data_IF_673026358560
#
_entry.id   IF_673026358560
#
_cell.length_a   1.000
_cell.length_b   1.000
_cell.length_c   1.000
_cell.angle_alpha   90.00
_cell.angle_beta   90.00
_cell.angle_gamma   90.00
#
_symmetry.space_group_name_H-M   'P 1'
#
loop_
_entity.id
_entity.type
_entity.pdbx_description
1 polymer ?
#
# COMPACT_ATOMS: atom_id res chain seq x y z
N UNK A 1 9.36 -16.73 11.56
CA UNK A 1 8.77 -15.81 11.66
C UNK A 1 9.25 -14.46 11.45
N UNK A 2 9.48 -13.54 9.97
CA UNK A 2 10.11 -12.48 9.80
C UNK A 2 9.37 -10.93 10.50
N UNK A 3 9.87 -10.69 11.42
CA UNK A 3 9.94 -9.08 11.89
C UNK A 3 9.84 -8.47 10.72
N UNK A 4 8.87 -7.99 10.51
CA UNK A 4 8.84 -7.04 9.09
C UNK A 4 8.56 -5.13 9.97
N UNK A 5 10.03 -4.87 10.58
CA UNK A 5 10.08 -3.25 10.77
C UNK A 5 9.90 -2.65 9.41
N UNK A 6 8.83 -2.22 8.93
CA UNK A 6 8.21 -1.49 7.97
C UNK A 6 8.79 -0.31 8.06
N UNK A 7 9.02 0.71 9.25
CA UNK A 7 8.73 1.81 9.75
C UNK A 7 9.97 1.72 10.92
N UNK A 8 11.16 2.70 10.25
CA UNK A 8 11.94 2.85 11.77
C UNK A 8 11.36 4.16 12.24
N UNK A 9 10.76 4.17 13.23
CA UNK A 9 10.08 5.24 14.14
C UNK A 9 9.47 6.76 13.41
N UNK A 10 8.61 6.29 12.08
CA UNK A 10 7.82 7.51 11.68
C UNK A 10 7.98 7.63 10.19
N UNK A 11 8.71 6.73 9.77
CA UNK A 11 8.68 6.60 8.06
C UNK A 11 8.89 5.50 6.92
N UNK A 12 7.24 5.66 7.14
CA UNK A 12 7.50 4.47 5.86
C UNK A 12 8.63 4.40 4.43
N UNK A 13 9.58 3.44 4.65
CA UNK A 13 10.25 3.05 3.35
C UNK A 13 9.30 1.99 1.40
N UNK A 14 9.23 3.40 1.08
CA UNK A 14 8.87 2.91 -0.10
C UNK A 14 9.65 1.78 -1.08
N UNK A 15 10.73 1.79 -0.83
CA UNK A 15 11.86 0.62 -1.85
C UNK A 15 11.75 -0.64 -1.25
N UNK A 16 11.35 -0.56 0.77
CA UNK A 16 11.18 -1.90 1.80
C UNK A 16 9.97 -2.65 1.38
N UNK A 17 9.17 -1.50 0.88
CA UNK A 17 7.46 -2.00 1.14
C UNK A 17 7.23 -3.01 -0.26
N UNK A 18 7.74 -2.18 -1.33
CA UNK A 18 8.06 -2.53 -2.82
C UNK A 18 8.82 -4.28 -2.54
N UNK A 19 9.47 -4.35 -2.39
CA UNK A 19 10.70 -5.43 -1.85
C UNK A 19 9.98 -6.97 -1.33
N UNK A 20 9.03 -6.52 -0.57
CA UNK A 20 8.53 -7.40 0.65
C UNK A 20 7.13 -7.75 -0.29
N UNK A 21 6.22 -6.65 -1.13
CA UNK A 21 4.93 -6.96 -2.11
C UNK A 21 5.33 -8.05 -2.96
N UNK A 22 6.71 -7.67 -3.28
CA UNK A 22 7.14 -8.59 -4.60
C UNK A 22 6.92 -9.90 -4.05
N UNK A 23 8.30 -10.12 -3.25
CA UNK A 23 8.15 -11.22 -2.75
C UNK A 23 7.25 -12.25 -2.18
N UNK A 24 6.18 -11.59 -1.75
CA UNK A 24 5.14 -12.30 -1.72
C UNK A 24 4.13 -12.63 -2.75
N UNK A 25 4.02 -11.98 -3.68
CA UNK A 25 3.45 -12.22 -4.58
C UNK A 25 3.87 -13.15 -5.68
N UNK A 26 5.61 -13.68 -5.30
CA UNK A 26 6.21 -14.68 -6.31
C UNK A 26 5.72 -15.63 -5.50
N UNK A 27 5.98 -15.46 -4.11
CA UNK A 27 6.05 -17.00 -3.52
C UNK A 27 4.12 -17.49 -3.26
N UNK A 28 3.05 -16.75 -3.77
CA UNK A 28 2.14 -17.02 -4.21
C UNK A 28 1.68 -17.34 -5.43
N UNK A 29 2.60 -16.94 -6.78
CA UNK A 29 2.54 -17.38 -7.87
C UNK A 29 1.85 -16.72 -8.39
N UNK A 30 1.65 -15.01 -8.24
CA UNK A 30 0.58 -14.03 -8.55
C UNK A 30 1.28 -12.72 -9.56
N UNK A 31 0.85 -12.50 -10.22
CA UNK A 31 1.81 -11.40 -10.79
C UNK A 31 0.85 -9.95 -10.43
N UNK A 32 0.78 -9.29 -10.09
CA UNK A 32 0.80 -7.91 -9.72
C UNK A 32 1.15 -6.92 -10.57
N UNK A 33 0.16 -6.28 -11.63
CA UNK A 33 0.70 -5.10 -12.13
C UNK A 33 0.40 -3.75 -11.78
N UNK A 34 0.66 -2.56 -11.96
CA UNK A 34 0.40 -1.40 -11.54
C UNK A 34 -0.82 -1.05 -11.78
N UNK A 35 -1.09 -0.99 -13.76
CA UNK A 35 -2.42 -0.94 -13.54
C UNK A 35 -3.81 -1.68 -12.95
N UNK A 36 -3.44 -3.26 -12.78
CA UNK A 36 -4.39 -4.02 -11.33
C UNK A 36 -4.20 -3.10 -10.18
N UNK A 37 -3.63 -2.84 -9.19
CA UNK A 37 -2.91 -2.28 -8.06
C UNK A 37 -3.96 -1.05 -8.25
N UNK A 38 -3.45 -0.36 -9.39
CA UNK A 38 -3.93 1.10 -9.06
C UNK A 38 -5.89 0.68 -8.92
N UNK A 39 -6.04 0.16 -10.23
CA UNK A 39 -8.13 -0.04 -10.08
C UNK A 39 -8.17 -0.55 -8.99
N UNK A 40 -8.03 -1.39 -8.24
CA UNK A 40 -8.25 -1.70 -6.74
C UNK A 40 -8.06 -0.91 -6.06
N UNK A 41 -7.03 -0.19 -5.67
CA UNK A 41 -7.55 0.86 -4.60
C UNK A 41 -8.11 1.81 -4.71
N UNK A 42 -8.49 2.13 -6.55
CA UNK A 42 -9.31 2.98 -6.51
C UNK A 42 -10.78 2.21 -5.98
N UNK A 43 -11.26 1.23 -6.47
CA UNK A 43 -12.41 0.56 -6.23
C UNK A 43 -12.71 0.60 -4.09
N UNK A 44 -11.42 0.38 -3.43
CA UNK A 44 -11.53 0.46 -2.47
C UNK A 44 -11.59 1.67 -2.18
N UNK A 45 -11.55 2.77 -2.29
CA UNK A 45 -11.68 4.62 -1.90
C UNK A 45 -13.04 4.31 -1.87
N UNK A 46 -13.90 3.81 -3.36
CA UNK A 46 -15.38 3.93 -3.43
C UNK A 46 -16.27 3.37 -2.24
N UNK A 47 -15.45 2.00 -1.65
CA UNK A 47 -16.14 0.87 -0.56
C UNK A 47 -16.03 0.84 0.49
N UNK A 48 -17.75 1.44 1.00
CA UNK A 48 -18.12 1.79 2.17
C UNK A 48 -17.73 1.04 3.03
N UNK A 49 -17.65 -0.27 3.14
CA UNK A 49 -17.59 -1.44 3.83
C UNK A 49 -15.81 -1.57 4.02
N UNK A 50 -14.78 -0.96 3.16
CA UNK A 50 -13.35 -1.22 3.65
C UNK A 50 -13.10 0.59 4.06
N UNK A 51 -13.42 1.47 3.92
CA UNK A 51 -13.91 3.07 4.79
C UNK A 51 -14.00 2.63 6.03
N UNK A 52 -15.08 1.84 6.23
CA UNK A 52 -15.51 1.35 7.97
C UNK A 52 -14.58 0.64 8.40
N UNK A 53 -13.90 -0.05 7.98
CA UNK A 53 -12.94 -1.35 8.60
C UNK A 53 -11.45 -0.18 8.87
N UNK A 54 -11.24 0.82 8.04
CA UNK A 54 -10.17 1.58 8.27
C UNK A 54 -9.97 2.23 9.54
N UNK A 55 -11.42 2.76 10.21
CA UNK A 55 -11.64 3.99 11.14
C UNK A 55 -11.12 3.29 12.44
N UNK A 56 -11.51 1.78 13.06
CA UNK A 56 -11.13 1.10 14.30
C UNK A 56 -9.25 1.06 13.91
N UNK A 57 -8.66 0.81 13.03
CA UNK A 57 -7.48 0.13 12.90
C UNK A 57 -6.25 1.52 12.91
N UNK A 58 -7.30 2.97 12.88
CA UNK A 58 -6.61 3.93 13.00
C UNK A 58 -6.25 4.45 14.74
N UNK A 59 -5.08 5.13 14.73
CA UNK A 59 -4.97 5.05 16.53
C UNK A 59 -5.90 6.17 16.71
N UNK A 60 -6.49 6.70 18.18
CA UNK A 60 -7.67 7.62 17.97
C UNK A 60 -7.15 8.70 17.95
N UNK A 61 -5.86 8.94 18.28
CA UNK A 61 -5.56 10.44 17.74
C UNK A 61 -5.08 10.90 16.52
N UNK A 62 -5.36 10.25 15.66
CA UNK A 62 -4.54 10.58 13.61
C UNK A 62 -5.76 11.21 13.58
N UNK A 63 -5.55 12.05 13.10
CA UNK A 63 -6.25 13.01 11.50
C UNK A 63 -5.71 12.36 10.30
N UNK A 64 -6.43 11.27 9.83
CA UNK A 64 -6.25 10.25 8.86
C UNK A 64 -7.27 10.88 7.37
N UNK A 65 -6.46 11.50 6.09
CA UNK A 65 -7.56 11.60 5.60
C UNK A 65 -7.04 10.67 4.31
N UNK A 66 -7.87 9.73 4.07
CA UNK A 66 -7.38 9.34 2.86
C UNK A 66 -7.58 9.21 1.72
N UNK A 67 -7.80 10.29 1.23
CA UNK A 67 -7.47 11.26 -0.38
C UNK A 67 -6.04 11.21 0.07
N UNK A 68 -5.61 11.96 0.64
CA UNK A 68 -3.84 12.01 0.68
C UNK A 68 -3.11 10.77 1.10
N UNK A 69 -3.97 10.11 1.60
CA UNK A 69 -3.31 8.65 1.72
C UNK A 69 -3.11 7.79 0.57
N UNK A 70 -4.11 7.83 -0.18
CA UNK A 70 -4.49 7.42 -1.81
C UNK A 70 -3.49 8.18 -2.71
N UNK A 71 -3.16 9.21 -2.73
CA UNK A 71 -2.37 9.85 -3.57
C UNK A 71 -0.94 9.68 -3.67
N UNK A 72 -0.52 9.55 -2.17
CA UNK A 72 0.94 9.13 -1.54
C UNK A 72 1.50 7.45 -2.25
N UNK A 73 -0.02 6.53 -2.08
CA UNK A 73 0.40 5.07 -2.20
C UNK A 73 0.87 5.54 -3.82
N UNK A 74 -0.11 6.16 -4.95
CA UNK A 74 0.22 6.16 -6.11
C UNK A 74 1.56 6.70 -6.63
N UNK A 75 1.74 7.76 -5.86
CA UNK A 75 2.98 8.52 -6.30
C UNK A 75 4.10 8.06 -5.65
N UNK A 76 4.34 7.70 -4.76
CA UNK A 76 5.64 6.90 -4.05
C UNK A 76 5.35 5.52 -4.18
N UNK A 77 4.36 4.68 -4.52
CA UNK A 77 4.70 2.94 -4.51
C UNK A 77 4.67 2.64 -5.73
N UNK A 78 3.66 3.25 -6.40
CA UNK A 78 2.95 2.39 -7.39
C UNK A 78 3.84 3.30 -8.83
N UNK A 79 4.49 4.25 -9.08
CA UNK A 79 5.17 4.84 -9.84
C UNK A 79 6.40 3.95 -9.87
N UNK A 80 6.87 3.27 -8.22
CA UNK A 80 8.65 2.56 -8.37
C UNK A 80 8.11 0.68 -8.29
N UNK A 81 6.72 0.78 -8.57
CA UNK A 81 6.83 -0.71 -9.06
C UNK A 81 6.98 -0.45 -10.69
N UNK A 82 6.04 0.50 -11.52
CA UNK A 82 6.49 0.47 -13.10
C UNK A 82 7.59 1.04 -13.32
N UNK A 83 8.61 1.54 -12.51
CA UNK A 83 9.82 1.82 -13.16
C UNK A 83 10.94 1.09 -12.94
N UNK A 84 10.91 -0.23 -12.14
CA UNK A 84 11.53 -0.96 -12.02
C UNK A 84 11.46 -2.50 -13.08
N UNK A 85 10.13 -2.35 -13.49
CA UNK A 85 9.72 -3.67 -14.35
C UNK A 85 10.13 -2.98 -15.93
N UNK A 86 11.01 -1.71 -15.91
CA UNK A 86 11.50 -2.16 -17.74
C UNK A 86 13.33 -2.11 -16.99
#
# INVERSE_FOLDING_TARGET
MVKLNLTDEGKADAERIIHIFKHYMENEGQTVDSMHYEKNLQEKLRHQGFLSDLNPLLPADTTYDIEMAFLRIRNDLLRKIEDKLK
#
